data_IF_870612655200
#
_entry.id   IF_870612655200
#
_cell.length_a   1.000
_cell.length_b   1.000
_cell.length_c   1.000
_cell.angle_alpha   90.00
_cell.angle_beta   90.00
_cell.angle_gamma   90.00
#
_symmetry.space_group_name_H-M   'P 1'
#
loop_
_entity.id
_entity.type
_entity.pdbx_description
1 polymer ?
#
# COMPACT_ATOMS: atom_id res chain seq x y z
N UNK A 1 44.37 23.55 -33.31
CA UNK A 1 42.65 23.52 -32.69
C UNK A 1 42.66 22.06 -33.02
N UNK A 2 41.95 21.59 -31.95
CA UNK A 2 41.54 20.26 -31.69
C UNK A 2 40.38 19.12 -32.53
N UNK A 3 40.71 17.91 -32.93
CA UNK A 3 39.60 17.42 -33.47
C UNK A 3 38.56 17.15 -32.75
N UNK A 4 37.14 17.22 -33.26
CA UNK A 4 35.93 17.07 -33.09
C UNK A 4 36.31 15.20 -32.51
N UNK A 5 35.49 14.59 -31.61
CA UNK A 5 35.65 13.35 -31.83
C UNK A 5 34.22 12.97 -30.94
N UNK A 6 33.67 12.29 -32.49
CA UNK A 6 32.07 12.36 -32.56
C UNK A 6 32.17 10.85 -31.09
N UNK A 7 31.33 10.18 -29.83
CA UNK A 7 31.18 9.03 -30.03
C UNK A 7 29.62 9.12 -29.87
N UNK A 8 28.91 7.83 -30.52
CA UNK A 8 27.80 7.94 -30.23
C UNK A 8 27.86 6.97 -28.98
N UNK A 9 26.88 7.00 -28.44
CA UNK A 9 25.84 6.15 -27.64
C UNK A 9 24.69 6.53 -26.72
N UNK A 10 23.81 5.89 -27.44
CA UNK A 10 22.17 6.18 -27.63
C UNK A 10 21.86 5.66 -26.20
N UNK A 11 21.46 6.47 -25.08
CA UNK A 11 20.07 6.33 -23.78
C UNK A 11 20.62 7.67 -23.06
N UNK A 12 19.73 8.05 -23.10
CA UNK A 12 19.50 9.75 -22.47
C UNK A 12 20.14 10.25 -20.73
N UNK A 13 21.60 10.73 -21.02
CA UNK A 13 21.87 11.41 -19.75
C UNK A 13 20.89 11.49 -18.95
N UNK A 14 21.26 11.47 -17.38
CA UNK A 14 20.61 12.14 -16.43
C UNK A 14 20.92 13.72 -16.30
N UNK A 15 19.93 14.03 -16.67
CA UNK A 15 20.29 15.96 -16.25
C UNK A 15 20.93 16.57 -15.35
N UNK A 16 22.01 17.43 -15.68
CA UNK A 16 23.17 17.75 -14.70
C UNK A 16 22.60 18.70 -13.35
N UNK A 17 21.35 18.38 -12.79
CA UNK A 17 20.66 19.17 -11.71
C UNK A 17 20.29 17.65 -10.35
N UNK A 18 20.52 16.90 -11.11
CA UNK A 18 20.98 15.70 -10.04
C UNK A 18 22.26 15.31 -9.94
N UNK A 19 22.80 15.83 -10.41
CA UNK A 19 24.84 15.66 -9.67
C UNK A 19 24.59 16.36 -8.44
N UNK A 20 24.09 15.49 -7.49
CA UNK A 20 24.50 16.14 -5.95
C UNK A 20 26.03 15.73 -5.73
N UNK A 21 26.62 17.11 -5.92
CA UNK A 21 27.97 16.79 -4.95
C UNK A 21 28.49 16.66 -3.84
N UNK A 22 29.20 15.82 -3.47
CA UNK A 22 29.43 15.84 -2.00
C UNK A 22 29.07 15.48 -1.05
N UNK A 23 28.01 14.20 -0.97
CA UNK A 23 27.80 13.46 0.59
C UNK A 23 28.55 12.00 0.83
N UNK A 24 29.34 11.60 0.86
CA UNK A 24 29.95 10.48 1.02
C UNK A 24 28.84 9.80 1.87
N UNK A 25 28.63 8.57 1.38
CA UNK A 25 27.55 7.65 1.53
C UNK A 25 27.88 7.13 2.79
N UNK A 26 27.59 7.67 4.07
CA UNK A 26 27.37 6.96 5.29
C UNK A 26 25.97 6.34 5.07
N UNK A 27 26.41 4.74 4.45
CA UNK A 27 25.98 3.91 4.98
C UNK A 27 25.49 3.53 6.38
N UNK A 28 24.82 4.42 6.83
CA UNK A 28 24.18 4.04 8.21
C UNK A 28 23.18 2.79 7.37
N UNK A 29 24.04 1.59 7.51
CA UNK A 29 23.30 0.09 8.41
C UNK A 29 22.48 0.31 8.90
N UNK A 30 21.25 1.40 9.17
CA UNK A 30 20.07 1.15 10.11
C UNK A 30 20.23 -0.50 9.69
N UNK A 31 20.71 -1.04 10.90
CA UNK A 31 20.08 -2.07 11.10
C UNK A 31 19.14 -1.96 11.56
N UNK A 32 17.70 -1.99 11.20
CA UNK A 32 16.64 -2.53 11.14
C UNK A 32 16.92 -3.74 11.67
N UNK A 33 17.26 -4.07 13.38
CA UNK A 33 16.70 -5.12 13.90
C UNK A 33 15.36 -4.75 13.44
N UNK A 34 14.47 -5.24 12.54
CA UNK A 34 13.38 -5.36 12.19
C UNK A 34 13.40 -6.62 13.71
N UNK A 35 12.98 -6.77 14.63
CA UNK A 35 12.36 -7.64 15.30
C UNK A 35 10.95 -7.69 14.62
N UNK A 36 10.91 -8.98 14.14
CA UNK A 36 9.58 -10.17 13.60
C UNK A 36 8.30 -9.77 14.25
N UNK A 37 8.37 -8.86 14.58
CA UNK A 37 6.44 -8.71 15.30
C UNK A 37 5.45 -8.65 14.35
N UNK A 38 5.66 -9.47 13.99
CA UNK A 38 4.62 -9.80 12.95
C UNK A 38 3.57 -9.65 14.21
N UNK A 39 2.33 -8.51 13.70
CA UNK A 39 1.22 -8.08 14.00
C UNK A 39 0.45 -9.04 15.09
N UNK A 40 0.02 -9.59 15.84
CA UNK A 40 -0.51 -10.37 16.95
C UNK A 40 -1.82 -10.36 16.36
N UNK A 41 -2.46 -9.24 15.55
CA UNK A 41 -3.46 -9.02 14.94
C UNK A 41 -3.27 -8.03 13.75
N UNK A 42 -4.35 -9.16 13.03
CA UNK A 42 -4.63 -8.59 11.10
C UNK A 42 -5.94 -7.69 10.95
N UNK A 43 -5.84 -7.00 10.11
CA UNK A 43 -7.12 -6.01 9.42
C UNK A 43 -7.83 -6.56 8.48
N UNK A 44 -9.12 -7.15 9.35
CA UNK A 44 -9.84 -8.12 8.14
C UNK A 44 -11.23 -7.41 7.81
N UNK A 45 -12.23 -7.40 6.57
CA UNK A 45 -13.32 -7.40 6.59
C UNK A 45 -14.17 -8.37 6.42
N UNK A 46 -15.57 -8.60 6.70
CA UNK A 46 -16.57 -9.37 6.87
C UNK A 46 -16.81 -9.18 5.35
N UNK A 47 -16.90 -10.47 4.45
CA UNK A 47 -17.70 -10.85 3.79
C UNK A 47 -19.02 -10.66 3.55
N UNK A 48 -19.66 -10.46 2.31
CA UNK A 48 -20.78 -10.31 1.88
C UNK A 48 -21.83 -11.83 1.65
N UNK A 49 -22.75 -10.96 3.01
CA UNK A 49 -23.72 -12.01 3.28
C UNK A 49 -23.56 -12.37 4.94
N UNK A 50 -22.24 -12.17 5.13
CA UNK A 50 -21.96 -13.01 6.92
C UNK A 50 -22.14 -11.65 7.70
N UNK A 51 -21.82 -12.30 8.92
CA UNK A 51 -21.42 -11.33 10.41
C UNK A 51 -20.94 -12.01 11.19
N UNK A 52 -19.76 -11.24 11.86
CA UNK A 52 -19.00 -11.64 12.88
C UNK A 52 -19.36 -11.39 14.26
N UNK A 53 -19.59 -11.69 15.13
CA UNK A 53 -19.13 -11.48 16.48
C UNK A 53 -17.66 -11.43 17.00
N UNK A 54 -17.64 -10.61 17.42
CA UNK A 54 -15.90 -10.54 18.20
C UNK A 54 -15.76 -9.33 19.24
N UNK A 55 -15.53 -9.70 20.28
CA UNK A 55 -15.13 -8.96 21.78
C UNK A 55 -16.68 -7.86 21.74
N UNK A 56 -17.33 -9.10 21.92
CA UNK A 56 -19.48 -8.50 22.19
C UNK A 56 -19.70 -7.50 21.61
N UNK A 57 -18.73 -7.38 20.19
CA UNK A 57 -19.13 -6.15 18.81
C UNK A 57 -19.72 -7.60 17.69
N UNK A 58 -20.91 -7.12 17.25
CA UNK A 58 -21.08 -7.43 16.03
C UNK A 58 -20.31 -6.59 14.57
N UNK A 59 -20.28 -7.20 13.71
CA UNK A 59 -19.56 -6.76 12.79
C UNK A 59 -20.04 -7.26 11.77
N UNK A 60 -21.43 -6.59 10.56
CA UNK A 60 -22.08 -6.85 9.22
C UNK A 60 -20.63 -6.70 8.25
N UNK A 61 -21.33 -7.00 7.18
CA UNK A 61 -20.95 -6.90 5.77
C UNK A 61 -19.90 -5.92 5.65
N UNK A 62 -18.93 -5.71 4.57
CA UNK A 62 -18.40 -4.85 4.18
C UNK A 62 -17.52 -4.01 5.45
N UNK A 63 -17.76 -4.28 6.68
CA UNK A 63 -16.91 -3.92 7.89
C UNK A 63 -15.48 -4.58 8.11
N UNK A 64 -14.58 -3.54 8.34
CA UNK A 64 -13.14 -3.82 9.01
C UNK A 64 -13.21 -3.63 10.53
N UNK A 65 -12.03 -4.98 10.46
CA UNK A 65 -11.96 -4.53 12.05
C UNK A 65 -10.77 -5.49 12.44
N UNK A 66 -10.51 -5.62 13.57
CA UNK A 66 -8.95 -6.50 13.72
C UNK A 66 -9.52 -7.72 14.48
N UNK A 67 -8.65 -9.02 14.28
CA UNK A 67 -8.52 -10.14 14.80
C UNK A 67 -7.26 -10.95 15.19
N UNK A 68 -7.41 -11.90 15.38
CA UNK A 68 -5.39 -12.60 15.59
C UNK A 68 -5.36 -13.34 14.43
N UNK A 69 -4.25 -13.62 14.43
CA UNK A 69 -3.91 -14.26 12.80
C UNK A 69 -4.51 -15.82 12.41
N UNK A 70 -4.60 -16.42 13.70
CA UNK A 70 -5.21 -16.78 13.53
C UNK A 70 -6.85 -17.57 13.69
N UNK A 71 -7.34 -16.61 13.80
CA UNK A 71 -8.99 -16.96 14.40
C UNK A 71 -9.07 -16.46 12.27
N UNK A 72 -8.22 -15.01 11.95
CA UNK A 72 -8.42 -14.44 10.82
C UNK A 72 -8.09 -15.46 9.86
N UNK A 73 -7.31 -16.49 10.46
CA UNK A 73 -6.64 -17.52 8.92
C UNK A 73 -7.96 -18.40 8.98
N UNK A 74 -8.59 -18.81 9.84
CA UNK A 74 -9.73 -19.81 9.60
C UNK A 74 -10.66 -19.29 9.13
N UNK A 75 -10.98 -17.68 9.61
CA UNK A 75 -12.43 -17.28 8.97
C UNK A 75 -12.40 -16.93 7.89
N UNK A 76 -10.40 -16.65 7.12
CA UNK A 76 -10.90 -16.02 5.90
C UNK A 76 -10.88 -17.95 4.91
N UNK A 77 -10.42 -18.78 5.63
CA UNK A 77 -10.85 -20.04 4.65
C UNK A 77 -12.17 -20.50 4.36
N UNK A 78 -12.72 -20.02 5.78
CA UNK A 78 -14.62 -20.65 5.71
C UNK A 78 -14.92 -19.42 4.62
N UNK A 79 -14.49 -18.82 4.32
CA UNK A 79 -14.83 -16.98 3.29
C UNK A 79 -15.54 -16.34 3.95
N UNK A 80 -15.78 -16.36 5.48
CA UNK A 80 -16.44 -15.05 6.40
C UNK A 80 -15.63 -14.09 6.50
N UNK A 81 -14.30 -13.63 6.13
CA UNK A 81 -13.94 -12.70 5.88
C UNK A 81 -12.36 -12.79 5.03
N UNK A 82 -12.14 -11.56 4.79
CA UNK A 82 -10.87 -11.31 3.92
C UNK A 82 -9.66 -10.41 4.68
N UNK A 83 -8.60 -10.97 4.11
CA UNK A 83 -7.52 -9.89 4.21
C UNK A 83 -7.47 -8.37 3.73
N UNK A 84 -7.55 -7.50 4.53
CA UNK A 84 -7.45 -6.26 3.73
C UNK A 84 -6.34 -5.40 2.58
N UNK A 85 -5.00 -6.38 3.14
CA UNK A 85 -3.72 -5.74 2.55
C UNK A 85 -3.58 -7.05 1.39
N UNK A 86 -4.39 -8.38 1.65
CA UNK A 86 -4.49 -9.37 0.39
C UNK A 86 -5.47 -8.48 -0.80
N UNK A 87 -6.44 -7.83 -0.24
CA UNK A 87 -7.79 -7.54 -1.06
C UNK A 87 -7.27 -5.89 -2.09
N UNK A 88 -6.41 -4.77 -1.14
CA UNK A 88 -5.57 -3.91 -1.90
C UNK A 88 -4.66 -4.44 -2.74
N UNK A 89 -4.30 -5.56 -2.62
CA UNK A 89 -2.72 -5.70 -3.62
C UNK A 89 -3.24 -6.41 -4.79
N UNK A 90 -4.61 -7.17 -4.34
CA UNK A 90 -5.45 -7.68 -5.65
C UNK A 90 -6.29 -6.53 -6.48
N UNK A 91 -7.08 -5.81 -5.66
CA UNK A 91 -7.46 -4.40 -6.69
C UNK A 91 -6.65 -3.38 -7.04
N UNK A 92 -4.94 -3.83 -6.34
CA UNK A 92 -4.10 -2.41 -7.54
C UNK A 92 -3.39 -3.98 -8.73
N UNK A 93 -3.52 -4.68 -8.61
CA UNK A 93 -2.73 -5.86 -9.63
C UNK A 93 -4.24 -5.84 -11.07
N UNK A 94 -5.13 -6.04 -10.34
CA UNK A 94 -7.00 -6.18 -11.06
C UNK A 94 -7.49 -4.67 -11.63
N UNK A 95 -7.35 -3.47 -11.23
CA UNK A 95 -7.94 -2.03 -11.52
C UNK A 95 -6.96 -1.49 -11.98
N UNK A 96 -5.83 -1.21 -11.12
CA UNK A 96 -4.54 -0.39 -11.20
C UNK A 96 -4.45 0.67 -10.39
N UNK A 97 -3.77 1.69 -10.21
CA UNK A 97 -3.91 3.09 -9.04
C UNK A 97 -4.97 3.42 -9.62
N UNK A 98 -5.75 3.84 -8.81
CA UNK A 98 -6.82 4.68 -8.86
C UNK A 98 -6.82 6.26 -8.31
N UNK A 99 -6.81 7.07 -8.94
CA UNK A 99 -6.27 8.89 -8.43
C UNK A 99 -7.92 9.30 -8.46
N UNK A 100 -8.37 9.85 -7.68
CA UNK A 100 -9.58 10.73 -7.42
C UNK A 100 -9.43 12.38 -7.46
N UNK A 101 -9.39 12.67 -8.26
CA UNK A 101 -9.76 14.49 -7.85
C UNK A 101 -10.96 14.76 -7.07
N UNK A 102 -10.43 15.47 -6.04
CA UNK A 102 -11.84 16.20 -5.57
C UNK A 102 -11.58 17.33 -5.98
N UNK A 103 -12.15 17.98 -6.96
CA UNK A 103 -12.85 19.22 -7.42
C UNK A 103 -13.15 20.75 -6.51
N UNK A 104 -12.99 20.11 -5.33
CA UNK A 104 -13.94 21.27 -4.10
C UNK A 104 -14.92 21.86 -4.48
N UNK A 105 -16.04 21.66 -5.43
CA UNK A 105 -17.19 22.33 -5.96
C UNK A 105 -18.25 21.80 -4.73
N UNK A 106 -18.44 22.90 -4.05
CA UNK A 106 -19.70 22.82 -3.15
C UNK A 106 -20.77 23.10 -3.56
N UNK A 107 -21.88 22.18 -3.84
CA UNK A 107 -23.32 22.51 -4.78
C UNK A 107 -24.19 22.41 -3.57
N UNK A 108 -24.83 24.02 -3.02
CA UNK A 108 -25.73 24.12 -2.10
C UNK A 108 -26.74 23.97 -2.68
N UNK A 109 -27.89 23.12 -2.70
CA UNK A 109 -29.24 23.11 -3.01
C UNK A 109 -30.07 24.22 -2.30
N UNK A 110 -30.20 25.35 -1.99
CA UNK A 110 -31.20 26.12 -1.45
C UNK A 110 -32.59 25.55 -1.75
N UNK A 111 -33.52 25.23 -0.44
CA UNK A 111 -35.05 25.25 -0.63
C UNK A 111 -35.84 26.18 -0.37
#
# INVERSE_FOLDING_TARGET
>A
MAKKQETENELGGLPPELMVDGQEPKVQVVKEENQDFLPEQVAVVVTKGNTVRHDSQDYAENKTFSLSVEDATRLIELGVVADVNKLRKQALIQHGPTVTVSDGVKISHEA
#
